data_IF_965422937540
#
_entry.id   IF_965422937540
#
_cell.length_a   1.000
_cell.length_b   1.000
_cell.length_c   1.000
_cell.angle_alpha   90.00
_cell.angle_beta   90.00
_cell.angle_gamma   90.00
#
_symmetry.space_group_name_H-M   'P 1'
#
loop_
_entity.id
_entity.type
_entity.pdbx_description
1 polymer ?
#
# COMPACT_ATOMS: atom_id res chain seq x y z
N UNK A 1 8.48 3.00 -40.76
CA UNK A 1 8.86 4.28 -39.18
C UNK A 1 7.49 3.84 -38.23
N UNK A 2 7.49 2.51 -37.92
CA UNK A 2 6.44 2.32 -36.45
C UNK A 2 6.36 3.07 -35.43
N UNK A 3 5.46 4.20 -35.52
CA UNK A 3 5.38 5.11 -33.96
C UNK A 3 4.77 3.86 -33.04
N UNK A 4 5.67 3.74 -32.09
CA UNK A 4 4.90 3.32 -30.76
C UNK A 4 4.12 4.36 -29.86
N UNK A 5 2.95 4.04 -30.08
CA UNK A 5 2.22 4.45 -29.08
C UNK A 5 2.30 3.50 -27.74
N UNK A 6 2.94 4.82 -26.91
CA UNK A 6 3.13 3.92 -25.30
C UNK A 6 1.35 4.76 -24.84
N UNK A 7 1.14 3.77 -24.37
CA UNK A 7 -0.33 4.07 -23.49
C UNK A 7 0.18 3.70 -22.52
N UNK A 8 -0.41 5.25 -22.26
CA UNK A 8 -0.36 5.75 -20.45
C UNK A 8 -1.13 4.35 -19.56
N UNK A 9 -0.27 4.21 -18.76
CA UNK A 9 -0.57 3.11 -17.64
C UNK A 9 0.53 3.90 -16.56
N UNK A 10 0.70 5.33 -16.19
CA UNK A 10 0.79 6.36 -15.08
C UNK A 10 0.82 6.07 -14.26
N UNK A 11 -0.52 5.55 -13.61
CA UNK A 11 -0.95 5.62 -11.81
C UNK A 11 -0.50 5.07 -11.25
N UNK A 12 -0.44 3.63 -10.96
CA UNK A 12 0.20 3.19 -10.33
C UNK A 12 2.17 3.31 -9.74
N UNK A 13 2.95 3.67 -11.02
CA UNK A 13 4.59 4.29 -10.58
C UNK A 13 4.65 5.30 -9.91
N UNK A 14 3.80 6.50 -9.71
CA UNK A 14 3.63 7.55 -9.31
C UNK A 14 3.69 7.37 -8.01
N UNK A 15 3.02 7.00 -7.16
CA UNK A 15 3.45 6.76 -6.07
C UNK A 15 4.53 6.37 -4.58
N UNK A 16 5.43 5.32 -6.13
CA UNK A 16 6.79 5.42 -5.58
C UNK A 16 7.77 6.36 -6.49
N UNK A 17 7.18 7.14 -7.07
CA UNK A 17 8.23 7.92 -8.01
C UNK A 17 8.14 9.63 -7.30
N UNK A 18 7.68 9.38 -6.11
CA UNK A 18 8.21 10.87 -5.33
C UNK A 18 9.77 10.64 -5.15
N UNK A 19 10.39 12.23 -5.97
CA UNK A 19 11.81 12.16 -6.05
C UNK A 19 12.32 12.11 -4.34
N UNK A 20 13.55 11.52 -4.50
CA UNK A 20 14.25 11.62 -2.92
C UNK A 20 15.15 12.98 -2.75
N UNK A 21 14.04 13.10 -1.41
CA UNK A 21 14.24 14.21 -0.63
C UNK A 21 15.22 14.14 0.30
N UNK A 22 16.59 14.93 0.96
CA UNK A 22 17.05 14.74 1.84
C UNK A 22 16.75 15.22 2.91
N UNK A 23 16.75 14.74 3.72
CA UNK A 23 16.28 15.01 5.46
C UNK A 23 17.16 15.97 5.94
N UNK A 24 16.24 16.86 6.56
CA UNK A 24 16.69 17.93 7.60
C UNK A 24 17.12 17.49 9.05
N UNK A 25 18.35 17.85 9.77
CA UNK A 25 18.47 17.48 10.68
C UNK A 25 18.45 18.68 11.35
N UNK A 26 17.73 18.21 13.19
CA UNK A 26 17.79 19.05 14.17
C UNK A 26 18.99 20.22 14.21
N UNK A 27 18.42 20.97 15.23
CA UNK A 27 19.59 22.17 15.85
C UNK A 27 21.52 21.75 15.69
N UNK A 28 21.40 20.34 16.50
CA UNK A 28 22.26 19.51 17.18
C UNK A 28 23.09 18.86 16.04
N UNK A 29 22.57 18.60 14.77
CA UNK A 29 22.96 17.84 13.49
C UNK A 29 22.72 16.75 13.29
N UNK A 30 22.19 16.38 14.37
CA UNK A 30 21.81 15.03 14.36
C UNK A 30 20.36 14.59 13.57
N UNK A 31 20.10 13.70 12.74
CA UNK A 31 19.34 13.35 11.69
C UNK A 31 17.79 12.45 12.52
N UNK A 32 16.65 12.84 12.78
CA UNK A 32 15.85 11.81 13.51
C UNK A 32 14.96 11.60 12.70
N UNK A 33 14.65 10.27 12.68
CA UNK A 33 13.00 9.59 12.13
C UNK A 33 12.34 8.70 13.41
N UNK A 34 11.15 8.96 12.71
CA UNK A 34 9.68 7.55 13.91
C UNK A 34 9.33 7.47 12.66
N UNK A 35 9.52 5.50 13.26
CA UNK A 35 9.28 4.91 12.53
C UNK A 35 8.10 3.89 13.18
N UNK A 36 7.00 3.77 12.69
CA UNK A 36 6.00 3.07 13.07
C UNK A 36 5.91 1.90 12.10
N UNK A 37 5.68 0.60 12.65
CA UNK A 37 5.81 -0.66 12.80
C UNK A 37 4.15 -1.19 13.06
N UNK A 38 3.40 -1.32 11.97
CA UNK A 38 2.23 -1.96 11.92
C UNK A 38 1.92 -3.12 11.07
N UNK A 39 0.90 -3.86 11.58
CA UNK A 39 -0.17 -4.82 10.53
C UNK A 39 -0.66 -4.39 9.80
N UNK A 40 -0.16 -5.20 8.62
CA UNK A 40 -1.37 -4.63 6.91
C UNK A 40 -2.16 -6.05 6.12
N UNK A 41 -3.15 -6.24 6.03
CA UNK A 41 -3.46 -7.04 5.03
C UNK A 41 -3.70 -6.76 3.56
N UNK A 42 -2.08 -7.76 2.79
CA UNK A 42 -2.42 -7.51 1.24
C UNK A 42 -3.88 -7.79 0.68
N UNK A 43 -3.55 -7.23 -0.21
CA UNK A 43 -4.75 -7.34 -1.14
C UNK A 43 -6.21 -7.28 -0.33
N UNK A 44 -6.07 -5.94 0.20
CA UNK A 44 -7.12 -5.13 1.14
C UNK A 44 -7.34 -3.63 1.06
N UNK A 45 -8.41 -3.41 1.20
CA UNK A 45 -8.73 -1.77 1.18
C UNK A 45 -9.24 -1.23 2.88
N UNK A 46 -9.50 -0.23 2.78
CA UNK A 46 -9.81 0.33 3.84
C UNK A 46 -10.95 1.22 3.52
N UNK A 47 -12.30 0.57 3.52
CA UNK A 47 -13.46 1.22 3.32
C UNK A 47 -13.46 2.54 4.01
N UNK A 48 -14.61 3.45 3.52
CA UNK A 48 -15.20 4.81 3.93
C UNK A 48 -15.30 4.65 5.78
N UNK A 49 -16.08 3.90 5.96
CA UNK A 49 -16.22 3.20 7.45
C UNK A 49 -15.38 3.22 8.34
N UNK A 50 -14.06 3.15 7.73
CA UNK A 50 -12.86 2.09 8.61
C UNK A 50 -12.89 0.75 8.93
N UNK A 51 -13.61 0.50 7.79
CA UNK A 51 -13.53 -1.57 7.49
C UNK A 51 -12.27 -1.92 6.70
N UNK A 52 -11.82 -2.81 7.02
CA UNK A 52 -10.62 -3.19 5.85
C UNK A 52 -11.87 -4.18 5.00
N UNK A 53 -11.31 -4.03 3.78
CA UNK A 53 -12.25 -4.95 2.94
C UNK A 53 -11.24 -6.06 1.96
N UNK A 54 -11.48 -7.04 2.14
CA UNK A 54 -10.82 -7.93 1.34
C UNK A 54 -11.20 -7.76 -0.19
N UNK A 55 -10.24 -7.51 -0.77
CA UNK A 55 -10.40 -7.71 -2.16
C UNK A 55 -9.72 -8.97 -3.59
N UNK A 56 -10.09 -9.78 -4.22
CA UNK A 56 -10.17 -10.37 -4.86
C UNK A 56 -9.30 -9.72 -5.99
N UNK A 57 -8.30 -10.44 -7.09
CA UNK A 57 -8.20 -10.00 -8.79
C UNK A 57 -8.29 -11.30 -9.42
N UNK A 58 -9.64 -10.23 -10.42
CA UNK A 58 -9.78 -11.16 -11.71
C UNK A 58 -8.88 -10.25 -13.08
N UNK A 59 -8.30 -11.30 -13.81
CA UNK A 59 -7.51 -10.79 -15.00
C UNK A 59 -8.58 -11.00 -16.14
N UNK A 60 -9.49 -11.76 -16.29
CA UNK A 60 -9.86 -12.21 -17.80
C UNK A 60 -11.30 -11.01 -17.35
N UNK A 61 -11.92 -10.20 -15.97
CA UNK A 61 -12.63 -9.22 -16.60
C UNK A 61 -11.65 -7.80 -16.85
N UNK A 62 -10.68 -7.80 -17.19
CA UNK A 62 -9.69 -6.63 -17.19
C UNK A 62 -10.32 -5.06 -17.70
N UNK A 63 -11.29 -5.66 -18.72
CA UNK A 63 -11.87 -4.58 -19.31
C UNK A 63 -13.30 -4.16 -18.52
N UNK A 64 -13.27 -3.97 -17.52
CA UNK A 64 -14.66 -3.71 -16.56
C UNK A 64 -13.63 -2.90 -15.38
N UNK A 65 -13.08 -3.64 -14.68
CA UNK A 65 -12.18 -3.76 -13.21
C UNK A 65 -11.71 -4.84 -13.07
N UNK A 66 -10.40 -5.03 -12.58
CA UNK A 66 -9.83 -6.81 -12.45
C UNK A 66 -10.23 -6.29 -10.63
N UNK A 67 -10.96 -5.76 -10.03
CA UNK A 67 -10.82 -6.36 -8.89
C UNK A 67 -12.34 -6.09 -7.88
N UNK A 68 -12.35 -6.94 -6.99
CA UNK A 68 -13.91 -7.21 -6.47
C UNK A 68 -13.78 -7.35 -5.05
N UNK A 69 -14.58 -7.31 -4.15
CA UNK A 69 -14.56 -7.44 -3.00
C UNK A 69 -14.98 -8.95 -2.50
N UNK A 70 -14.30 -9.63 -2.04
CA UNK A 70 -14.53 -11.14 -1.80
C UNK A 70 -15.48 -11.26 -0.58
N UNK A 71 -16.45 -12.19 -0.94
CA UNK A 71 -18.09 -12.69 -0.47
C UNK A 71 -17.13 -13.00 1.04
N UNK A 72 -18.15 -12.13 2.31
CA UNK A 72 -17.66 -12.67 3.81
C UNK A 72 -17.75 -13.71 4.31
N UNK A 73 -18.96 -14.16 3.27
CA UNK A 73 -19.01 -15.91 3.75
C UNK A 73 -18.41 -16.94 2.82
N UNK A 74 -17.84 -17.59 3.61
CA UNK A 74 -16.51 -18.58 3.09
C UNK A 74 -17.09 -20.05 3.03
N UNK A 75 -18.55 -20.57 2.74
CA UNK A 75 -19.23 -21.49 2.25
C UNK A 75 -19.44 -21.14 0.98
N UNK A 76 -19.14 -19.78 0.20
CA UNK A 76 -19.56 -19.76 -1.20
C UNK A 76 -18.57 -19.92 -2.26
N UNK A 77 -18.45 -19.93 -3.11
CA UNK A 77 -17.45 -19.95 -4.27
C UNK A 77 -16.70 -18.85 -4.22
N UNK A 78 -15.54 -18.29 -4.48
CA UNK A 78 -14.35 -17.37 -4.18
C UNK A 78 -14.95 -16.54 -5.54
N UNK A 79 -15.95 -16.92 -6.64
CA UNK A 79 -16.01 -16.08 -7.95
C UNK A 79 -17.29 -15.70 -7.63
N UNK A 80 -17.81 -15.60 -6.13
CA UNK A 80 -19.37 -14.92 -5.86
C UNK A 80 -19.24 -13.80 -5.63
N UNK A 81 -19.02 -12.76 -7.07
CA UNK A 81 -18.97 -11.48 -7.25
C UNK A 81 -19.89 -10.83 -6.58
N UNK A 82 -19.31 -10.15 -5.22
CA UNK A 82 -20.61 -8.66 -5.21
C UNK A 82 -20.21 -7.48 -6.09
N UNK A 83 -21.10 -6.88 -6.76
CA UNK A 83 -20.63 -5.74 -7.51
C UNK A 83 -19.92 -4.42 -7.09
N UNK A 84 -18.41 -4.70 -7.53
CA UNK A 84 -17.37 -3.25 -6.92
C UNK A 84 -18.33 -2.22 -6.93
N UNK A 85 -18.27 -1.09 -6.20
CA UNK A 85 -18.48 0.17 -5.87
C UNK A 85 -18.17 1.62 -6.08
N UNK A 86 -16.95 1.49 -6.97
CA UNK A 86 -15.90 3.14 -7.00
C UNK A 86 -16.35 3.74 -6.24
N UNK A 87 -17.35 4.23 -5.91
CA UNK A 87 -17.91 5.40 -4.85
C UNK A 87 -17.77 4.97 -3.52
N UNK A 88 -17.30 3.85 -3.10
CA UNK A 88 -17.22 3.33 -1.74
C UNK A 88 -15.99 2.55 -1.68
N UNK A 89 -15.04 2.15 -1.99
CA UNK A 89 -13.70 1.75 -2.12
C UNK A 89 -12.43 2.69 -2.63
N UNK A 90 -11.74 2.77 -2.11
CA UNK A 90 -10.39 3.73 -2.89
C UNK A 90 -8.89 2.79 -2.86
N UNK A 91 -9.02 2.30 -3.84
CA UNK A 91 -8.14 1.29 -4.31
C UNK A 91 -6.69 1.97 -4.29
N UNK A 92 -6.71 3.43 -3.39
CA UNK A 92 -4.88 3.55 -2.89
C UNK A 92 -4.53 3.62 -2.02
N UNK A 93 -5.54 2.81 -1.27
CA UNK A 93 -5.18 2.15 -0.08
C UNK A 93 -4.54 0.55 -0.13
N UNK A 94 -5.20 0.40 -1.21
CA UNK A 94 -4.35 -1.43 -1.64
C UNK A 94 -3.45 -1.60 -1.69
N UNK A 95 -3.03 -2.35 -0.65
CA UNK A 95 -2.00 -2.65 -0.92
C UNK A 95 -1.64 -4.23 -1.56
N UNK A 96 -1.05 -4.41 -2.98
CA UNK A 96 -1.08 -5.32 -3.72
C UNK A 96 0.44 -5.93 -4.13
N UNK A 97 0.16 -7.16 -3.50
CA UNK A 97 1.57 -7.97 -3.43
C UNK A 97 1.60 -8.92 -4.60
N UNK A 98 2.06 -10.19 -4.37
CA UNK A 98 2.17 -11.43 -4.99
C UNK A 98 0.74 -11.83 -5.48
N UNK A 99 -0.09 -11.29 -4.78
CA UNK A 99 -1.80 -11.79 -5.60
C UNK A 99 -2.30 -12.53 -4.36
N UNK A 100 -1.20 -13.22 -3.03
CA UNK A 100 -2.12 -13.83 -1.74
C UNK A 100 -2.12 -13.12 -0.70
N UNK A 101 -3.08 -13.33 -0.43
CA UNK A 101 -3.51 -12.57 1.24
C UNK A 101 -3.11 -13.03 2.30
N UNK A 102 -2.12 -12.47 3.02
CA UNK A 102 -1.37 -12.17 4.00
C UNK A 102 -1.23 -10.89 4.69
N UNK A 103 -1.28 -11.19 5.99
CA UNK A 103 -0.45 -10.23 7.03
C UNK A 103 0.86 -9.87 6.96
N UNK A 104 0.95 -8.47 6.43
CA UNK A 104 2.59 -8.08 6.22
C UNK A 104 2.92 -6.77 7.49
N UNK A 105 4.20 -6.86 7.65
CA UNK A 105 4.81 -5.64 8.46
C UNK A 105 4.93 -4.18 7.74
N UNK A 106 4.44 -3.11 8.05
CA UNK A 106 4.48 -1.74 7.14
C UNK A 106 5.33 -1.02 8.06
N UNK A 107 5.55 -0.18 7.32
CA UNK A 107 6.82 0.90 7.97
C UNK A 107 5.89 2.24 7.58
N UNK A 108 5.49 2.81 8.89
CA UNK A 108 4.53 4.21 8.36
C UNK A 108 3.31 3.93 7.39
N UNK A 109 2.83 2.90 7.76
CA UNK A 109 1.73 2.52 6.87
C UNK A 109 2.03 1.91 5.42
N UNK A 110 3.64 2.19 4.86
CA UNK A 110 3.99 1.58 3.37
C UNK A 110 4.44 0.08 3.25
N UNK A 111 4.48 -0.11 2.25
CA UNK A 111 5.20 -1.72 2.17
C UNK A 111 5.51 -1.41 -0.03
N UNK A 112 6.78 -0.81 -0.31
CA UNK A 112 7.87 -0.58 0.84
C UNK A 112 7.61 0.28 1.88
N UNK A 113 8.92 0.74 2.81
CA UNK A 113 8.55 1.78 3.18
C UNK A 113 9.37 2.99 2.48
N UNK A 114 8.99 4.33 3.18
CA UNK A 114 9.87 5.29 2.39
C UNK A 114 11.39 5.31 2.67
N UNK A 115 12.10 6.12 1.77
CA UNK A 115 13.59 5.73 1.67
C UNK A 115 14.14 6.73 2.82
N UNK A 116 14.95 6.54 3.77
CA UNK A 116 15.72 7.07 4.87
C UNK A 116 17.18 8.02 3.73
N UNK A 117 17.11 9.03 3.42
CA UNK A 117 18.05 9.77 2.80
C UNK A 117 18.87 10.89 3.79
N UNK A 118 19.94 10.28 3.73
CA UNK A 118 21.22 11.57 4.60
C UNK A 118 22.76 11.30 3.73
N UNK A 119 23.09 13.07 4.36
CA UNK A 119 24.54 12.95 4.11
C UNK A 119 25.68 11.97 4.22
N UNK A 120 26.94 11.23 3.23
CA UNK A 120 27.78 10.80 4.27
C UNK A 120 28.38 11.21 5.35
N UNK A 121 28.50 10.26 6.45
CA UNK A 121 29.08 10.90 7.55
C UNK A 121 27.95 11.24 8.38
N UNK A 122 26.87 11.35 8.41
CA UNK A 122 25.72 11.62 9.19
C UNK A 122 25.52 10.93 10.44
N UNK A 123 24.98 11.91 11.92
CA UNK A 123 24.92 10.56 12.50
C UNK A 123 22.91 10.85 12.87
N UNK A 124 22.50 10.21 12.77
CA UNK A 124 20.69 9.37 12.85
C UNK A 124 20.45 8.80 13.74
N UNK A 125 19.35 9.31 14.55
CA UNK A 125 18.46 8.79 15.56
C UNK A 125 17.10 8.06 14.87
N UNK A 126 16.84 6.58 15.13
CA UNK A 126 15.90 6.37 14.80
C UNK A 126 15.18 5.72 15.74
N UNK A 127 14.19 6.07 15.78
CA UNK A 127 12.79 5.64 16.79
C UNK A 127 11.81 4.70 16.11
N UNK A 128 11.64 3.66 16.84
CA UNK A 128 11.37 2.56 16.04
C UNK A 128 9.84 1.90 17.34
N UNK A 129 8.77 2.58 16.90
CA UNK A 129 7.38 1.97 17.36
C UNK A 129 6.98 0.80 16.79
N UNK A 130 6.85 -0.30 17.89
CA UNK A 130 6.26 -1.53 17.49
C UNK A 130 4.42 -2.02 17.93
N UNK A 131 3.98 -1.22 16.67
CA UNK A 131 2.16 -1.75 16.97
C UNK A 131 1.73 -2.84 16.33
N UNK A 132 2.99 -3.68 16.26
CA UNK A 132 2.06 -5.13 15.86
C UNK A 132 1.08 -6.00 16.94
N UNK A 133 1.47 -5.35 18.07
CA UNK A 133 0.29 -6.23 19.09
C UNK A 133 -0.47 -5.15 19.98
N UNK A 134 -0.80 -4.24 19.55
CA UNK A 134 -2.09 -3.00 19.93
C UNK A 134 -3.51 -3.56 18.95
N UNK A 135 -3.46 -5.19 19.54
CA UNK A 135 -4.72 -5.98 19.65
C UNK A 135 -5.70 -5.80 20.75
N UNK A 136 -6.38 -4.51 20.76
CA UNK A 136 -7.72 -4.53 21.03
C UNK A 136 -8.84 -3.87 20.35
#
# INVERSE_FOLDING_TARGET
MIIFDIVKNVETYSEFAEPLKLATPRPDGIYEFELVITEKLTMSTEGKNGKVQVLDYDPDHFHSMPWYVRDSDQEKPCEASNSWNSSYYNLTSLLQLHGLHQIVHSVNGKVPGDPIVVPYGAEVLLTVFNQLLSSV
#
